data_IF_474168195608
#
_entry.id   IF_474168195608
#
_cell.length_a   1.000
_cell.length_b   1.000
_cell.length_c   1.000
_cell.angle_alpha   90.00
_cell.angle_beta   90.00
_cell.angle_gamma   90.00
#
_symmetry.space_group_name_H-M   'P 1'
#
loop_
_entity.id
_entity.type
_entity.pdbx_description
1 polymer ?
#
# COMPACT_ATOMS: atom_id res chain seq x y z
N UNK A 1 -21.88 -34.32 -35.75
CA UNK A 1 -21.60 -32.99 -34.96
C UNK A 1 -20.22 -32.04 -34.59
N UNK A 2 -18.97 -32.59 -34.26
CA UNK A 2 -18.03 -32.99 -33.77
C UNK A 2 -17.13 -32.91 -35.43
N UNK A 3 -17.44 -33.31 -36.45
CA UNK A 3 -17.14 -34.19 -37.84
C UNK A 3 -17.31 -32.41 -38.65
N UNK A 4 -18.20 -31.60 -38.03
CA UNK A 4 -18.75 -30.34 -38.88
C UNK A 4 -18.09 -29.47 -38.25
N UNK A 5 -17.85 -29.39 -36.58
CA UNK A 5 -16.78 -28.45 -36.31
C UNK A 5 -15.26 -28.49 -36.39
N UNK A 6 -15.10 -29.67 -36.76
CA UNK A 6 -13.47 -29.97 -37.22
C UNK A 6 -13.35 -29.51 -38.46
N UNK A 7 -14.24 -29.14 -39.24
CA UNK A 7 -13.97 -28.59 -41.15
C UNK A 7 -13.01 -27.54 -41.28
N UNK A 8 -12.19 -27.49 -41.91
CA UNK A 8 -11.54 -26.30 -42.08
C UNK A 8 -12.30 -24.91 -42.27
N UNK A 9 -13.61 -25.09 -42.74
CA UNK A 9 -14.64 -23.73 -42.45
C UNK A 9 -15.12 -23.57 -40.94
N UNK A 10 -15.01 -24.40 -40.16
CA UNK A 10 -15.66 -24.47 -38.94
C UNK A 10 -14.59 -24.18 -37.97
N UNK A 11 -13.40 -24.18 -37.64
CA UNK A 11 -12.62 -24.59 -36.97
C UNK A 11 -12.29 -23.93 -35.73
N UNK A 12 -12.14 -22.67 -36.42
CA UNK A 12 -12.18 -21.35 -35.91
C UNK A 12 -13.28 -20.80 -35.42
N UNK A 13 -15.00 -20.90 -36.13
CA UNK A 13 -16.14 -20.68 -35.44
C UNK A 13 -16.52 -20.93 -34.48
N UNK A 14 -17.35 -19.61 -33.70
CA UNK A 14 -18.20 -19.80 -32.76
C UNK A 14 -19.24 -21.09 -32.82
N UNK A 15 -19.80 -21.75 -31.98
CA UNK A 15 -21.07 -22.46 -32.02
C UNK A 15 -22.04 -21.06 -32.56
N UNK A 16 -22.52 -20.72 -32.03
CA UNK A 16 -23.54 -19.55 -32.18
C UNK A 16 -23.07 -19.23 -33.86
N UNK A 17 -22.07 -19.08 -34.39
CA UNK A 17 -21.89 -18.33 -35.55
C UNK A 17 -21.82 -19.89 -36.94
N UNK A 18 -21.50 -20.71 -36.25
CA UNK A 18 -21.60 -22.40 -36.96
C UNK A 18 -23.14 -22.71 -37.28
N UNK A 19 -23.79 -22.49 -35.91
CA UNK A 19 -25.01 -22.63 -36.38
C UNK A 19 -26.00 -21.85 -37.00
N UNK A 20 -25.47 -20.53 -37.36
CA UNK A 20 -26.03 -19.35 -37.76
C UNK A 20 -25.56 -19.58 -40.01
N UNK A 21 -24.84 -20.06 -40.04
CA UNK A 21 -24.14 -20.20 -41.22
C UNK A 21 -25.15 -21.46 -41.71
N UNK A 22 -24.85 -22.75 -40.59
CA UNK A 22 -26.17 -23.97 -41.39
C UNK A 22 -27.46 -23.96 -41.44
N UNK A 23 -27.95 -22.53 -40.92
CA UNK A 23 -29.03 -22.28 -41.08
C UNK A 23 -29.66 -21.88 -42.21
N UNK A 24 -28.81 -20.82 -42.89
CA UNK A 24 -28.59 -20.18 -43.60
C UNK A 24 -28.61 -21.10 -45.21
N UNK A 25 -27.64 -22.39 -44.96
CA UNK A 25 -28.05 -23.33 -45.78
C UNK A 25 -29.40 -24.23 -45.22
N UNK A 26 -29.90 -24.01 -44.98
CA UNK A 26 -31.52 -24.88 -44.40
C UNK A 26 -31.14 -26.04 -43.72
N UNK A 27 -29.92 -26.04 -43.39
CA UNK A 27 -29.21 -27.05 -42.30
C UNK A 27 -29.49 -26.63 -40.94
N UNK A 28 -30.37 -27.30 -39.63
CA UNK A 28 -29.97 -27.29 -38.70
C UNK A 28 -29.83 -28.64 -37.92
N UNK A 29 -28.67 -28.67 -37.26
CA UNK A 29 -28.07 -29.74 -36.49
C UNK A 29 -28.18 -30.13 -34.92
N UNK A 30 -28.21 -28.72 -34.60
CA UNK A 30 -28.92 -29.02 -32.95
C UNK A 30 -28.92 -26.86 -32.54
N UNK A 31 -28.98 -26.90 -30.97
CA UNK A 31 -28.60 -25.94 -30.74
C UNK A 31 -27.36 -25.41 -30.15
N UNK A 32 -26.68 -24.27 -30.09
CA UNK A 32 -25.89 -23.51 -29.79
C UNK A 32 -24.93 -24.03 -28.70
N UNK A 33 -26.56 -23.99 -27.51
CA UNK A 33 -25.94 -24.79 -26.20
C UNK A 33 -25.22 -26.07 -26.00
N UNK A 34 -26.17 -26.88 -26.92
CA UNK A 34 -25.86 -28.30 -27.67
C UNK A 34 -24.57 -28.49 -27.97
N UNK A 35 -24.09 -27.97 -28.94
CA UNK A 35 -22.93 -27.18 -29.44
C UNK A 35 -21.73 -27.36 -28.39
N UNK A 36 -21.92 -26.60 -27.69
CA UNK A 36 -21.26 -25.90 -26.83
C UNK A 36 -20.81 -27.06 -25.89
N UNK A 37 -21.90 -27.80 -25.36
CA UNK A 37 -22.17 -29.24 -24.55
C UNK A 37 -21.32 -30.27 -25.00
N UNK A 38 -21.27 -30.67 -25.99
CA UNK A 38 -20.67 -31.78 -26.91
C UNK A 38 -19.21 -31.04 -27.24
N UNK A 39 -18.65 -30.10 -27.36
CA UNK A 39 -16.97 -29.53 -27.82
C UNK A 39 -16.84 -29.81 -26.02
N UNK A 40 -17.13 -28.73 -24.73
CA UNK A 40 -17.16 -29.55 -24.21
C UNK A 40 -17.11 -30.90 -23.34
N UNK A 41 -17.89 -31.86 -23.72
CA UNK A 41 -16.99 -33.45 -23.35
C UNK A 41 -15.96 -33.43 -24.11
N UNK A 42 -16.21 -32.75 -25.52
CA UNK A 42 -14.99 -33.62 -25.89
C UNK A 42 -13.30 -32.46 -25.55
N UNK A 43 -13.75 -32.05 -24.43
CA UNK A 43 -12.58 -31.18 -24.10
C UNK A 43 -12.08 -30.19 -24.88
N UNK A 44 -12.78 -29.41 -26.11
CA UNK A 44 -12.32 -28.84 -26.94
C UNK A 44 -12.85 -27.08 -27.03
N UNK A 45 -13.23 -27.14 -26.11
CA UNK A 45 -14.07 -25.58 -25.19
C UNK A 45 -12.25 -25.10 -25.03
N UNK A 46 -11.88 -24.35 -25.58
CA UNK A 46 -10.33 -23.18 -25.32
C UNK A 46 -11.02 -21.76 -24.99
N UNK A 47 -10.61 -21.36 -24.32
CA UNK A 47 -11.06 -19.68 -24.16
C UNK A 47 -10.20 -19.07 -25.21
N UNK A 48 -11.02 -18.81 -26.46
CA UNK A 48 -10.34 -17.98 -27.42
C UNK A 48 -8.76 -17.14 -27.43
N UNK A 49 -8.84 -15.59 -26.65
CA UNK A 49 -8.32 -14.77 -25.99
C UNK A 49 -7.27 -15.46 -25.35
N UNK A 50 -6.30 -15.40 -26.01
CA UNK A 50 -4.98 -15.63 -25.24
C UNK A 50 -4.67 -14.47 -24.02
N UNK A 51 -5.33 -14.59 -23.44
CA UNK A 51 -5.48 -13.29 -22.03
C UNK A 51 -4.48 -13.74 -21.19
N UNK A 52 -2.76 -13.01 -21.05
CA UNK A 52 -2.16 -13.17 -20.19
C UNK A 52 -2.94 -13.49 -18.96
N UNK A 53 -2.51 -14.85 -18.79
CA UNK A 53 -2.86 -15.69 -16.81
C UNK A 53 -1.71 -14.56 -16.56
N UNK A 54 -2.36 -13.64 -16.33
CA UNK A 54 -1.59 -12.58 -14.70
C UNK A 54 -1.09 -13.78 -13.69
N UNK A 55 0.22 -13.78 -13.46
CA UNK A 55 0.75 -14.93 -12.53
C UNK A 55 0.36 -14.45 -10.90
N UNK A 56 0.22 -15.48 -10.12
CA UNK A 56 -0.65 -15.12 -9.05
C UNK A 56 0.18 -14.42 -8.50
N UNK A 57 -0.47 -13.47 -7.36
CA UNK A 57 0.21 -12.42 -7.11
C UNK A 57 -0.01 -12.58 -5.56
N UNK A 58 2.07 -13.10 -5.59
CA UNK A 58 2.56 -13.32 -4.38
C UNK A 58 1.88 -12.03 -3.10
N UNK A 59 1.79 -12.61 -2.22
CA UNK A 59 1.80 -11.72 -0.71
C UNK A 59 2.82 -11.13 -0.53
N UNK A 60 2.83 -9.42 -0.35
CA UNK A 60 4.07 -9.28 0.07
C UNK A 60 4.14 -8.96 1.22
N UNK A 61 5.74 -9.38 1.68
CA UNK A 61 6.36 -10.18 2.76
C UNK A 61 7.78 -8.92 3.00
N UNK A 62 7.56 -7.85 3.64
CA UNK A 62 8.50 -6.63 3.89
C UNK A 62 8.67 -6.49 5.59
N UNK A 63 10.22 -6.72 6.23
CA UNK A 63 10.73 -6.43 7.14
C UNK A 63 11.47 -5.34 7.17
N UNK A 64 11.41 -4.47 8.23
CA UNK A 64 12.39 -3.12 8.33
C UNK A 64 12.90 -3.61 9.82
N UNK A 65 14.37 -3.56 9.76
CA UNK A 65 15.03 -3.52 10.96
C UNK A 65 15.78 -2.54 11.69
N UNK A 66 15.52 -0.93 10.46
CA UNK A 66 16.15 0.33 11.14
C UNK A 66 15.55 0.85 10.13
N UNK A 67 15.42 2.46 10.77
CA UNK A 67 14.84 3.95 9.43
C UNK A 67 15.29 3.57 8.25
N UNK A 68 14.38 4.02 7.49
CA UNK A 68 14.83 4.04 5.66
C UNK A 68 15.13 2.75 5.08
N UNK A 69 14.99 1.24 5.53
CA UNK A 69 14.74 0.30 4.98
C UNK A 69 13.74 0.01 3.98
N UNK A 70 12.18 0.76 4.37
CA UNK A 70 11.48 -0.21 3.81
C UNK A 70 10.13 1.36 4.22
N UNK A 71 9.79 2.05 3.30
CA UNK A 71 8.39 2.98 2.93
C UNK A 71 7.91 2.82 2.44
N UNK A 72 6.76 3.08 3.22
CA UNK A 72 5.42 2.98 2.40
C UNK A 72 4.98 4.53 2.24
N UNK A 73 3.85 4.30 0.71
CA UNK A 73 3.17 5.40 0.16
C UNK A 73 1.54 5.18 -0.10
N UNK A 74 1.19 6.58 0.10
CA UNK A 74 -0.03 6.73 -0.58
C UNK A 74 -0.67 7.75 -0.55
N UNK A 75 -1.62 7.83 -1.08
CA UNK A 75 -2.31 9.01 -1.63
C UNK A 75 -4.39 8.94 -0.90
N UNK A 76 -4.16 10.43 -0.54
CA UNK A 76 -5.56 10.21 0.38
C UNK A 76 -6.57 11.72 -0.08
N UNK A 77 -7.69 11.75 -0.22
CA UNK A 77 -8.55 13.05 -0.50
C UNK A 77 -9.08 13.86 1.01
N UNK A 78 -8.77 14.91 0.46
CA UNK A 78 -8.77 16.08 1.56
C UNK A 78 -10.17 16.78 0.88
N UNK A 79 -11.61 16.95 1.99
CA UNK A 79 -12.22 17.86 0.98
C UNK A 79 -12.22 19.08 0.97
N UNK A 80 -12.20 19.66 -0.09
CA UNK A 80 -12.21 21.35 -0.48
C UNK A 80 -13.67 21.70 -0.27
N UNK A 81 -13.74 23.36 -0.74
CA UNK A 81 -14.33 24.13 -0.57
C UNK A 81 -16.11 23.42 -0.61
N UNK A 82 -15.87 23.31 -2.03
CA UNK A 82 -17.40 22.79 -2.52
C UNK A 82 -17.85 21.47 -2.52
N UNK A 83 -18.92 20.83 -2.69
CA UNK A 83 -18.86 19.43 -2.69
C UNK A 83 -18.80 18.96 -4.35
N UNK A 84 -17.79 17.55 -3.89
CA UNK A 84 -17.06 17.00 -5.24
C UNK A 84 -15.82 17.88 -5.23
N UNK A 85 -15.12 18.82 -4.82
CA UNK A 85 -13.80 19.33 -4.99
C UNK A 85 -13.39 18.48 -3.47
N UNK A 86 -11.82 17.63 -4.31
CA UNK A 86 -10.98 17.32 -3.45
C UNK A 86 -9.49 17.76 -3.55
N UNK A 87 -9.18 17.86 -2.27
CA UNK A 87 -7.36 17.91 -2.56
C UNK A 87 -6.11 16.41 -2.80
N UNK A 88 -5.35 16.52 -2.87
CA UNK A 88 -4.77 15.09 -3.25
C UNK A 88 -3.58 14.75 -2.32
N UNK A 89 -3.53 14.77 -1.15
CA UNK A 89 -2.62 14.37 0.29
C UNK A 89 -1.95 13.25 -0.38
N UNK A 90 -0.08 13.22 -0.75
CA UNK A 90 0.88 12.46 -0.84
C UNK A 90 1.22 12.36 0.35
N UNK A 91 1.51 11.17 0.77
CA UNK A 91 1.80 10.60 2.11
C UNK A 91 3.60 9.78 1.77
N UNK A 92 4.52 9.74 2.54
CA UNK A 92 5.17 9.02 2.50
C UNK A 92 5.84 8.79 4.25
N UNK A 93 5.71 7.62 4.10
CA UNK A 93 6.12 7.06 5.91
C UNK A 93 7.57 5.63 6.06
N UNK A 94 7.87 6.16 6.61
CA UNK A 94 9.16 5.05 6.91
C UNK A 94 8.04 4.32 7.83
N UNK A 95 8.62 2.48 7.50
CA UNK A 95 8.03 1.82 8.02
C UNK A 95 7.98 1.31 9.94
N UNK A 96 9.63 1.74 9.39
CA UNK A 96 10.45 1.09 11.19
C UNK A 96 9.82 2.17 12.28
N UNK A 97 10.24 3.76 11.87
CA UNK A 97 9.86 4.55 12.96
C UNK A 97 8.57 5.08 13.14
N UNK A 98 8.04 4.89 11.88
CA UNK A 98 6.27 5.43 11.77
C UNK A 98 7.06 7.25 11.23
N UNK A 99 7.70 7.75 11.51
CA UNK A 99 8.14 8.95 10.21
C UNK A 99 7.72 9.52 9.41
N UNK A 100 7.01 10.35 9.31
CA UNK A 100 6.30 10.99 8.54
C UNK A 100 7.44 11.23 7.22
N UNK A 101 8.23 10.38 6.51
CA UNK A 101 9.82 11.36 5.96
C UNK A 101 9.70 12.42 4.38
N UNK A 102 8.16 12.45 4.25
CA UNK A 102 7.56 13.39 3.24
C UNK A 102 6.33 13.71 3.03
N UNK A 103 5.92 14.40 2.59
CA UNK A 103 3.76 14.65 1.84
C UNK A 103 3.72 15.81 1.18
N UNK A 104 3.32 15.85 0.54
CA UNK A 104 2.52 16.83 -0.25
C UNK A 104 1.00 17.50 -0.65
N UNK A 105 0.30 18.11 -1.06
CA UNK A 105 -0.81 18.23 -1.31
C UNK A 105 -0.79 18.58 -2.65
N UNK A 106 -1.66 18.26 -3.69
CA UNK A 106 -2.29 18.73 -4.57
C UNK A 106 -3.32 18.71 -5.17
N UNK A 107 -3.87 19.46 -5.97
CA UNK A 107 -4.90 19.83 -6.45
C UNK A 107 -5.99 18.62 -7.36
N UNK A 108 -4.73 17.60 -8.05
CA UNK A 108 -5.57 16.34 -8.85
C UNK A 108 -3.85 15.32 -8.70
N UNK A 109 -4.44 14.18 -8.83
CA UNK A 109 -3.18 13.11 -8.70
C UNK A 109 -2.75 13.19 -10.54
N UNK A 110 -1.40 13.44 -10.34
CA UNK A 110 -0.46 13.75 -11.14
C UNK A 110 1.19 12.80 -11.45
N UNK A 111 1.59 12.06 -12.11
CA UNK A 111 2.71 11.59 -12.31
C UNK A 111 3.75 12.21 -12.56
N UNK A 112 3.70 13.41 -12.83
CA UNK A 112 5.32 14.13 -12.56
C UNK A 112 5.39 14.40 -11.46
N UNK A 113 4.57 15.60 -10.74
CA UNK A 113 4.78 15.48 -9.48
C UNK A 113 4.55 14.63 -8.56
N UNK A 114 4.40 12.99 -8.81
CA UNK A 114 4.66 12.19 -8.25
C UNK A 114 5.76 11.56 -8.12
N UNK A 115 6.22 11.53 -9.56
CA UNK A 115 8.40 11.45 -9.59
C UNK A 115 8.71 12.56 -8.65
N UNK A 116 8.55 13.62 -8.65
CA UNK A 116 9.57 14.76 -8.65
C UNK A 116 9.37 15.23 -6.68
N UNK A 117 7.89 14.71 -6.36
CA UNK A 117 8.13 14.31 -4.96
C UNK A 117 8.69 13.52 -3.79
N UNK A 118 8.91 12.14 -4.93
CA UNK A 118 9.50 11.14 -4.14
C UNK A 118 11.15 11.21 -4.83
N UNK A 119 12.18 11.85 -5.63
CA UNK A 119 13.27 12.77 -5.67
C UNK A 119 13.51 13.26 -4.52
N UNK A 120 12.85 14.27 -4.38
CA UNK A 120 13.23 15.27 -3.31
C UNK A 120 13.39 14.87 -2.04
N UNK A 121 12.04 13.66 -1.90
CA UNK A 121 12.12 12.94 -0.57
C UNK A 121 13.26 11.91 -0.39
N UNK A 122 13.75 11.25 -1.18
CA UNK A 122 14.86 10.42 -1.05
C UNK A 122 16.03 11.42 -0.79
N UNK A 123 16.16 12.24 -1.51
CA UNK A 123 17.35 13.26 -1.44
C UNK A 123 17.56 13.67 0.35
N UNK A 124 16.12 14.43 0.25
CA UNK A 124 16.28 15.02 1.39
C UNK A 124 16.66 13.82 3.01
N UNK A 125 16.26 12.71 2.47
CA UNK A 125 16.63 11.26 3.53
C UNK A 125 17.68 11.28 3.14
N UNK A 126 18.66 11.34 2.55
CA UNK A 126 20.11 10.99 2.34
C UNK A 126 19.85 9.57 1.85
N UNK A 127 18.49 9.04 1.03
CA UNK A 127 18.79 7.52 0.98
C UNK A 127 19.68 7.45 -0.52
N UNK A 128 20.64 5.99 -0.14
CA UNK A 128 21.65 5.54 -0.52
C UNK A 128 21.40 4.65 -1.83
N UNK A 129 21.70 4.25 -3.16
CA UNK A 129 21.44 3.00 -4.39
C UNK A 129 20.95 1.82 -3.28
N UNK A 130 20.17 0.83 -3.64
CA UNK A 130 19.96 -0.17 -3.12
C UNK A 130 19.73 -0.53 -1.14
N UNK A 131 19.29 0.90 -0.74
CA UNK A 131 19.07 0.75 0.32
C UNK A 131 17.51 0.43 0.84
N UNK A 132 16.39 0.96 0.09
CA UNK A 132 15.34 1.25 0.56
C UNK A 132 14.54 0.03 -0.88
N UNK A 133 13.09 -0.12 0.01
CA UNK A 133 12.61 -0.63 -0.53
C UNK A 133 10.92 0.31 -0.62
N UNK A 134 10.51 0.69 -1.58
CA UNK A 134 9.21 1.90 -1.54
C UNK A 134 7.84 0.32 -1.55
N UNK A 135 6.87 1.00 -1.13
CA UNK A 135 5.92 -0.21 -0.80
C UNK A 135 4.84 0.64 -1.45
N UNK A 136 3.92 0.52 -2.02
CA UNK A 136 2.48 0.79 -2.33
C UNK A 136 1.72 0.40 -2.93
N UNK A 137 0.32 0.72 -2.75
CA UNK A 137 -0.89 0.20 -3.54
C UNK A 137 -0.64 0.55 -5.17
N UNK A 138 -1.56 -0.46 -5.82
CA UNK A 138 -1.71 -0.55 -7.41
C UNK A 138 -2.38 1.05 -8.05
N UNK A 139 -2.36 2.21 -7.39
CA UNK A 139 -3.06 3.19 -7.86
C UNK A 139 -2.28 3.51 -9.31
N UNK A 140 -3.13 4.31 -10.25
CA UNK A 140 -2.36 4.86 -11.32
C UNK A 140 -1.04 5.66 -11.65
N UNK A 141 -1.00 6.14 -10.69
CA UNK A 141 0.10 7.24 -10.36
C UNK A 141 1.18 6.20 -10.12
N UNK A 142 1.01 5.62 -9.02
CA UNK A 142 1.97 3.81 -8.09
C UNK A 142 2.56 3.34 -8.96
N UNK A 143 2.06 3.38 -10.39
CA UNK A 143 1.94 2.15 -11.58
C UNK A 143 2.47 2.79 -12.66
N UNK A 144 3.23 4.19 -12.08
CA UNK A 144 3.73 4.92 -14.10
C UNK A 144 5.00 4.53 -14.36
N UNK A 145 5.23 4.56 -15.23
CA UNK A 145 6.07 4.00 -16.20
C UNK A 145 7.19 4.98 -15.88
N UNK A 146 6.91 6.43 -15.63
CA UNK A 146 8.14 7.40 -15.21
C UNK A 146 8.35 7.50 -13.98
N UNK A 147 7.45 7.40 -12.86
CA UNK A 147 8.13 6.68 -11.60
C UNK A 147 8.65 5.76 -11.48
N UNK A 148 8.45 4.50 -11.97
CA UNK A 148 9.11 3.05 -12.11
C UNK A 148 10.75 3.49 -12.61
N UNK A 149 10.85 4.17 -13.65
CA UNK A 149 12.22 4.17 -14.09
C UNK A 149 13.04 4.77 -13.49
N UNK A 150 12.52 6.02 -12.90
CA UNK A 150 13.12 7.17 -11.69
C UNK A 150 13.92 6.19 -10.60
N UNK A 151 12.72 5.09 -9.77
CA UNK A 151 13.05 4.54 -9.07
C UNK A 151 14.18 3.38 -9.12
N UNK A 152 13.79 3.00 -10.33
CA UNK A 152 15.05 1.69 -10.77
C UNK A 152 16.27 2.49 -10.90
N UNK A 153 16.87 3.55 -11.87
CA UNK A 153 17.70 4.73 -11.63
C UNK A 153 18.19 4.63 -10.48
N UNK A 154 17.86 4.61 -9.43
CA UNK A 154 17.89 5.07 -7.87
C UNK A 154 18.08 3.77 -7.41
N UNK A 155 17.99 3.12 -8.03
CA UNK A 155 18.23 1.39 -7.19
C UNK A 155 17.17 1.67 -5.82
N UNK A 156 16.50 1.80 -5.81
CA UNK A 156 15.38 1.34 -4.77
C UNK A 156 14.10 0.65 -5.25
N UNK A 157 14.27 -0.27 -4.65
CA UNK A 157 13.49 -1.43 -4.92
C UNK A 157 12.28 -1.11 -4.56
N UNK A 158 11.54 -2.49 -5.41
CA UNK A 158 9.48 -1.54 -5.22
C UNK A 158 8.64 -2.68 -4.84
N UNK A 159 8.00 -2.61 -4.22
CA UNK A 159 6.77 -3.51 -3.62
C UNK A 159 5.21 -2.96 -4.32
N UNK A 160 4.43 -3.81 -4.26
CA UNK A 160 3.02 -3.15 -4.22
C UNK A 160 2.15 -4.10 -3.61
N UNK A 161 0.81 -3.69 -3.20
CA UNK A 161 -0.01 -4.32 -2.62
C UNK A 161 -0.67 -5.30 -3.57
N UNK A 162 -1.72 -6.65 -3.09
CA UNK A 162 -2.60 -7.68 -3.77
C UNK A 162 -3.44 -6.90 -4.76
N UNK A 163 -4.03 -6.79 -5.75
CA UNK A 163 -4.90 -6.39 -6.29
C UNK A 163 -6.41 -6.37 -5.31
N UNK A 164 -7.24 -5.43 -4.91
CA UNK A 164 -8.17 -5.45 -4.13
C UNK A 164 -7.53 -5.72 -2.30
N UNK A 165 -6.42 -6.07 -1.73
CA UNK A 165 -6.60 -6.21 -0.90
C UNK A 165 -5.59 -5.03 0.38
N UNK A 166 -6.76 -4.62 0.85
CA UNK A 166 -6.10 -3.25 1.66
C UNK A 166 -5.29 -3.38 3.00
N UNK A 167 -5.21 -4.81 3.70
CA UNK A 167 -4.51 -5.25 4.61
C UNK A 167 -2.70 -5.50 4.25
N UNK A 168 -2.41 -5.23 3.00
CA UNK A 168 -1.08 -5.17 2.33
C UNK A 168 -1.03 -3.67 2.80
N UNK A 169 -1.32 -2.66 2.81
CA UNK A 169 -0.94 -1.04 2.97
C UNK A 169 -1.00 -0.98 4.54
N UNK A 170 -1.01 -1.42 5.76
CA UNK A 170 -1.96 -1.07 6.49
C UNK A 170 -1.38 0.42 7.67
N UNK A 171 -0.12 0.32 7.36
CA UNK A 171 0.71 1.56 7.99
C UNK A 171 0.16 2.79 7.62
N UNK A 172 0.25 3.23 6.06
CA UNK A 172 -0.34 4.31 5.34
C UNK A 172 -2.15 4.95 5.47
N UNK A 173 -2.91 3.00 5.91
CA UNK A 173 -4.60 3.85 6.31
C UNK A 173 -4.28 3.62 8.25
N UNK A 174 -3.44 3.04 8.31
CA UNK A 174 -3.20 3.66 10.14
C UNK A 174 -2.95 5.22 10.04
N UNK A 175 -2.12 5.90 9.12
CA UNK A 175 -1.55 7.28 9.29
C UNK A 175 -2.98 8.11 8.92
N UNK A 176 -3.52 7.84 7.69
CA UNK A 176 -5.14 8.47 7.23
C UNK A 176 -5.86 8.49 7.92
N UNK A 177 -5.73 7.65 9.25
CA UNK A 177 -7.18 7.59 9.68
C UNK A 177 -6.35 7.99 11.56
N UNK A 178 -5.46 8.39 11.77
CA UNK A 178 -4.92 8.95 12.78
C UNK A 178 -4.99 10.59 12.20
N UNK A 179 -4.72 10.73 11.23
CA UNK A 179 -4.43 12.26 10.51
C UNK A 179 -6.44 12.98 10.45
N UNK A 180 -7.15 12.20 10.12
CA UNK A 180 -8.76 12.05 9.80
C UNK A 180 -9.62 12.48 10.96
N UNK A 181 -9.01 11.26 11.90
CA UNK A 181 -10.27 11.26 13.67
C UNK A 181 -8.78 12.77 14.13
N UNK A 182 -8.14 13.17 13.84
CA UNK A 182 -7.77 14.24 14.54
C UNK A 182 -8.66 15.22 15.26
N UNK A 183 -9.04 15.44 16.35
CA UNK A 183 -10.02 16.52 16.91
C UNK A 183 -9.98 17.91 15.73
N UNK A 184 -8.97 18.44 15.60
CA UNK A 184 -9.24 19.45 14.50
C UNK A 184 -8.71 19.49 13.30
N UNK A 185 -9.69 18.12 12.59
CA UNK A 185 -9.67 17.93 11.42
C UNK A 185 -10.87 18.95 10.87
N UNK A 186 -10.44 19.26 10.14
CA UNK A 186 -11.91 20.19 9.18
C UNK A 186 -12.57 19.35 8.91
N UNK A 187 -14.01 19.62 8.68
CA UNK A 187 -14.93 18.78 7.64
C UNK A 187 -14.68 18.85 6.00
N UNK A 188 -14.10 20.42 5.94
CA UNK A 188 -13.50 20.61 4.69
C UNK A 188 -12.49 22.14 4.73
N UNK A 189 -11.58 21.95 3.82
CA UNK A 189 -10.78 22.90 3.69
C UNK A 189 -11.07 23.74 2.94
N UNK A 190 -11.28 25.34 3.39
CA UNK A 190 -11.51 26.78 2.08
C UNK A 190 -10.75 26.55 1.54
N UNK A 191 -9.10 26.10 1.00
CA UNK A 191 -8.55 26.12 0.02
C UNK A 191 -7.51 25.26 0.02
N UNK A 192 -6.47 24.94 -1.13
CA UNK A 192 -5.57 23.94 -0.77
C UNK A 192 -4.41 24.62 0.10
N UNK A 193 -3.80 26.09 0.11
CA UNK A 193 -3.05 26.53 1.24
C UNK A 193 -4.22 25.92 2.88
N UNK A 194 -4.56 26.20 2.84
CA UNK A 194 -5.83 25.74 4.14
C UNK A 194 -5.11 24.45 4.66
N UNK A 195 -5.53 23.60 3.94
CA UNK A 195 -4.84 22.26 3.76
C UNK A 195 -3.71 22.14 4.02
N UNK A 196 -2.51 22.32 3.27
CA UNK A 196 -0.91 22.95 3.66
C UNK A 196 -0.53 23.07 4.79
N UNK A 197 -1.54 24.09 5.17
CA UNK A 197 -1.13 24.99 6.35
C UNK A 197 -1.29 23.58 7.70
N UNK A 198 -2.98 23.22 7.70
CA UNK A 198 -2.80 22.07 8.54
C UNK A 198 -2.32 20.97 8.65
N UNK A 199 -1.75 20.60 7.58
CA UNK A 199 -1.00 19.20 7.33
C UNK A 199 0.25 19.41 8.04
N UNK A 200 1.02 20.29 7.63
CA UNK A 200 2.18 21.30 8.18
C UNK A 200 2.43 21.04 9.80
N UNK A 201 1.10 21.60 10.34
CA UNK A 201 1.23 21.88 11.65
C UNK A 201 0.75 20.35 12.43
N UNK A 202 0.36 19.37 11.82
CA UNK A 202 -0.10 17.99 12.06
C UNK A 202 0.93 17.12 11.67
N UNK A 203 1.42 17.22 11.01
CA UNK A 203 2.82 16.29 10.98
C UNK A 203 4.23 16.90 11.23
N UNK A 204 4.02 18.04 11.66
CA UNK A 204 5.23 18.45 12.68
C UNK A 204 5.02 17.39 14.44
N UNK A 205 3.67 17.78 14.80
CA UNK A 205 3.01 17.29 15.42
C UNK A 205 2.77 15.60 15.91
N UNK A 206 2.91 14.82 14.62
CA UNK A 206 3.09 14.21 14.34
C UNK A 206 4.59 13.30 14.88
N UNK A 207 5.36 13.67 14.10
CA UNK A 207 6.18 13.34 14.27
C UNK A 207 7.31 13.86 14.99
N UNK A 208 7.26 14.53 15.96
CA UNK A 208 7.90 14.81 17.05
C UNK A 208 6.92 14.81 18.30
N UNK A 209 5.94 14.95 18.50
CA UNK A 209 5.14 14.96 19.99
C UNK A 209 4.28 13.62 19.97
N UNK A 210 4.15 13.04 19.16
CA UNK A 210 2.68 11.62 19.13
C UNK A 210 3.64 10.72 19.99
N UNK A 211 2.43 10.04 20.62
CA UNK A 211 3.14 9.28 21.36
C UNK A 211 2.51 7.78 20.30
N UNK A 212 3.58 7.41 19.56
CA UNK A 212 2.89 6.41 18.86
C UNK A 212 2.77 4.72 19.81
N UNK A 213 1.62 4.24 19.89
CA UNK A 213 2.24 2.75 20.91
C UNK A 213 2.63 1.85 20.22
N UNK A 214 2.98 1.76 19.03
CA UNK A 214 3.24 0.70 17.99
C UNK A 214 4.88 0.78 17.89
N UNK A 215 5.89 1.73 18.67
CA UNK A 215 6.96 1.70 18.81
C UNK A 215 7.36 2.48 20.24
N UNK A 216 6.68 1.80 21.18
CA UNK A 216 7.02 2.15 22.61
C UNK A 216 6.90 3.52 23.22
N UNK A 217 5.80 4.08 22.90
CA UNK A 217 5.37 5.39 22.83
C UNK A 217 6.34 6.36 22.60
N UNK A 218 6.66 6.57 21.98
CA UNK A 218 8.03 7.23 21.27
C UNK A 218 7.24 8.39 20.31
N UNK A 219 8.05 9.55 20.19
CA UNK A 219 7.35 10.06 18.80
C UNK A 219 8.49 9.73 18.06
N UNK A 220 7.37 9.69 16.71
CA UNK A 220 8.32 8.60 15.30
C UNK A 220 9.93 9.45 15.23
N UNK A 221 9.95 10.65 15.36
CA UNK A 221 11.44 11.19 15.18
C UNK A 221 12.50 10.63 15.85
N UNK A 222 12.29 10.14 17.24
CA UNK A 222 12.94 9.67 18.71
C UNK A 222 13.39 8.33 17.80
N UNK A 223 12.65 7.51 17.32
CA UNK A 223 13.29 6.44 16.67
C UNK A 223 13.66 6.30 15.58
N UNK A 224 13.25 7.54 14.66
CA UNK A 224 14.58 7.89 13.65
C UNK A 224 15.56 7.99 13.38
N UNK A 225 15.75 8.94 14.42
CA UNK A 225 17.37 9.35 14.37
C UNK A 225 17.90 8.54 15.47
N UNK A 226 17.44 7.85 16.08
CA UNK A 226 18.23 6.72 17.21
C UNK A 226 17.68 7.67 18.67
N UNK A 227 17.54 9.10 19.08
CA UNK A 227 17.07 9.35 20.60
C UNK A 227 16.23 7.77 21.25
N UNK A 228 15.27 7.14 20.73
CA UNK A 228 14.40 6.65 21.51
C UNK A 228 15.24 5.69 22.25
N UNK A 229 16.07 5.56 22.40
CA UNK A 229 16.83 3.97 23.07
C UNK A 229 17.47 5.32 24.26
N UNK A 230 17.93 5.93 24.22
CA UNK A 230 18.14 6.71 25.49
C UNK A 230 16.89 7.22 26.31
N UNK A 231 15.79 7.57 25.69
CA UNK A 231 14.81 7.67 26.16
C UNK A 231 14.38 6.77 27.18
N UNK A 232 14.32 5.30 26.74
CA UNK A 232 13.85 4.17 26.99
C UNK A 232 14.51 4.07 28.29
N UNK A 233 15.83 4.20 27.94
CA UNK A 233 17.42 4.07 29.06
C UNK A 233 16.74 4.68 30.50
N UNK A 234 16.55 6.49 30.18
CA UNK A 234 16.06 7.03 31.14
C UNK A 234 14.51 6.66 32.08
N UNK A 235 13.25 6.07 31.23
CA UNK A 235 12.07 5.40 31.54
C UNK A 235 12.39 4.14 32.64
N UNK A 236 13.51 3.66 32.34
CA UNK A 236 13.73 2.04 32.90
C UNK A 236 14.44 3.31 34.23
N UNK A 237 15.32 3.82 34.03
CA UNK A 237 15.59 4.80 35.42
C UNK A 237 14.58 4.41 36.77
N UNK A 238 13.51 5.67 36.07
CA UNK A 238 12.57 5.82 36.84
C UNK A 238 11.55 4.66 37.16
N UNK A 239 11.33 3.41 36.52
CA UNK A 239 10.52 2.39 36.75
C UNK A 239 11.62 1.69 37.90
N UNK A 240 12.65 1.49 37.90
CA UNK A 240 13.53 1.10 38.77
C UNK A 240 12.94 1.61 39.90
N UNK A 241 13.90 3.22 40.15
CA UNK A 241 13.25 4.39 41.55
C UNK A 241 11.68 3.68 42.11
N UNK A 242 10.93 3.79 40.95
CA UNK A 242 9.67 3.40 41.72
C UNK A 242 9.00 1.93 42.16
N UNK A 243 10.11 1.07 41.68
CA UNK A 243 9.95 -0.15 42.07
C UNK A 243 10.70 -0.21 43.81
N UNK A 244 11.74 0.34 43.54
CA UNK A 244 12.44 0.40 45.06
C UNK A 244 11.77 1.05 46.23
N UNK A 245 11.02 2.24 45.79
CA UNK A 245 10.28 2.89 46.74
C UNK A 245 9.10 2.18 47.05
N UNK A 246 8.30 1.66 45.92
CA UNK A 246 7.47 0.70 46.60
C UNK A 246 7.00 -0.30 45.64
N UNK A 247 8.16 -1.47 46.50
CA UNK A 247 7.68 -2.98 45.55
C UNK A 247 6.19 -3.47 45.64
N UNK A 248 5.75 -3.32 46.91
CA UNK A 248 4.55 -4.09 47.02
C UNK A 248 3.06 -3.55 45.25
N UNK A 249 3.44 -2.65 45.20
CA UNK A 249 3.07 -1.85 43.70
C UNK A 249 3.53 -2.77 42.37
N UNK A 250 4.30 -3.90 42.70
CA UNK A 250 4.90 -4.76 41.13
C UNK A 250 4.41 -5.92 41.42
N UNK A 251 3.53 -6.40 41.44
CA UNK A 251 3.20 -7.84 42.13
C UNK A 251 4.05 -9.30 41.12
N UNK A 252 4.13 -8.22 39.27
CA UNK A 252 4.63 -9.15 38.60
C UNK A 252 6.15 -9.10 38.78
N UNK A 253 7.14 -8.34 39.56
CA UNK A 253 8.18 -7.90 39.66
C UNK A 253 8.66 -6.84 38.80
N UNK A 254 9.96 -6.32 38.88
CA UNK A 254 10.27 -5.05 38.17
C UNK A 254 9.82 -5.08 36.95
N UNK A 255 9.02 -3.44 37.14
CA UNK A 255 8.58 -3.18 35.84
C UNK A 255 9.68 -2.57 34.33
N UNK A 256 9.16 -2.30 33.11
CA UNK A 256 9.92 -2.23 31.97
C UNK A 256 9.30 -1.30 31.39
N UNK A 257 9.74 -0.39 30.93
CA UNK A 257 9.45 0.88 29.80
C UNK A 257 9.07 -0.26 28.56
N UNK A 258 7.45 0.21 27.61
CA UNK A 258 6.94 -0.24 26.37
C UNK A 258 8.04 -0.74 25.47
N UNK A 259 8.10 -1.82 24.82
CA UNK A 259 9.66 -1.95 24.16
C UNK A 259 9.85 -1.44 23.01
N UNK A 260 11.16 -0.94 22.49
CA UNK A 260 11.05 -0.51 20.97
C UNK A 260 10.70 -1.39 20.54
N UNK A 261 10.78 -1.56 19.00
CA UNK A 261 10.72 -2.19 17.81
C UNK A 261 11.74 -2.76 17.83
N UNK A 262 12.40 -4.13 16.90
CA UNK A 262 13.19 -4.54 16.91
C UNK A 262 13.55 -5.30 15.74
N UNK A 263 11.74 -4.83 15.19
CA UNK A 263 11.29 -5.43 13.66
C UNK A 263 10.04 -4.91 13.07
N UNK A 264 9.83 -4.63 12.32
CA UNK A 264 8.20 -4.37 11.62
C UNK A 264 8.46 -4.91 9.97
N UNK A 265 7.22 -5.16 10.40
CA UNK A 265 6.91 -6.32 8.98
C UNK A 265 5.39 -5.65 8.26
N UNK A 266 5.46 -5.90 7.27
CA UNK A 266 4.40 -5.90 6.24
C UNK A 266 4.07 -7.32 6.17
N UNK A 267 2.91 -7.81 6.49
CA UNK A 267 2.28 -8.98 6.55
C UNK A 267 3.70 -10.32 6.53
N UNK A 268 3.94 -10.48 7.65
CA UNK A 268 4.86 -11.50 8.30
C UNK A 268 4.80 -12.68 7.99
N UNK A 269 5.64 -13.27 7.38
CA UNK A 269 5.81 -15.13 7.05
C UNK A 269 4.96 -15.75 8.38
N UNK A 270 4.16 -16.85 7.77
CA UNK A 270 3.63 -17.61 8.84
C UNK A 270 4.28 -18.50 9.88
N UNK A 271 4.47 -18.23 11.10
CA UNK A 271 5.15 -19.11 12.17
C UNK A 271 4.87 -20.77 11.60
N UNK A 272 5.91 -21.42 11.28
CA UNK A 272 6.10 -22.91 10.92
C UNK A 272 5.47 -23.58 12.15
#
# INVERSE_FOLDING_TARGET
MLDVCHTEEFVDKAPRTICAVLLDRGAYLCSPRTMYRLLAGAQEIRERRNQARHPAYVKPELCARAPNQVWTWDITDLKGPARGHRYKLYMIQDLFSRLVVGWTIQAREDEALAREFHRRTLLQQGIRPGQLTLHADRGSVMTSGSLQHMLLDLQVSRSHSRPHVSNDNPYSEAQFKTLKYHPDFPERFGSIEDARAFCREFFDWYNHEHRHSGIGFMPPEWVHSGKARHAYDARQAVLDQAFLDHPERFPKGRPQPPPLPTEVWINPPKAA
#
